data_IF_930756829897
#
_entry.id   IF_930756829897
#
_cell.length_a   1.000
_cell.length_b   1.000
_cell.length_c   1.000
_cell.angle_alpha   90.00
_cell.angle_beta   90.00
_cell.angle_gamma   90.00
#
_symmetry.space_group_name_H-M   'P 1'
#
loop_
_entity.id
_entity.type
_entity.pdbx_description
1 polymer ?
#
# COMPACT_ATOMS: atom_id res chain seq x y z
N UNK A 1 -10.34 26.27 -7.37
CA UNK A 1 -10.95 25.08 -6.51
C UNK A 1 -9.78 23.95 -6.33
N UNK A 2 -9.05 23.69 -5.22
CA UNK A 2 -8.39 22.21 -4.84
C UNK A 2 -9.34 21.25 -5.22
N UNK A 3 -9.70 20.44 -6.09
CA UNK A 3 -10.11 18.77 -6.11
C UNK A 3 -9.17 18.31 -5.15
N UNK A 4 -9.47 17.89 -3.87
CA UNK A 4 -9.04 17.02 -2.76
C UNK A 4 -10.04 15.71 -3.32
N UNK A 5 -9.43 14.65 -3.49
CA UNK A 5 -9.86 13.40 -3.96
C UNK A 5 -9.10 12.55 -3.20
N UNK A 6 -10.57 12.04 -1.98
CA UNK A 6 -10.03 10.66 -1.41
C UNK A 6 -10.50 9.78 -1.77
N UNK A 7 -9.71 8.57 -2.18
CA UNK A 7 -9.54 7.25 -2.75
C UNK A 7 -9.02 6.35 -1.87
N UNK A 8 -10.25 4.73 -1.91
CA UNK A 8 -9.99 3.72 -1.33
C UNK A 8 -8.66 3.36 -2.24
N UNK A 9 -7.83 2.03 -1.38
CA UNK A 9 -7.16 1.17 -1.93
C UNK A 9 -6.96 0.09 -1.12
N UNK A 10 -6.14 -0.95 -2.20
CA UNK A 10 -5.64 -2.18 -1.09
C UNK A 10 -4.38 -2.84 -2.32
N UNK A 11 -3.42 -2.74 -1.82
CA UNK A 11 -2.44 -3.15 -2.67
C UNK A 11 -1.51 -3.71 -2.02
N UNK A 12 -1.99 -5.21 -1.29
CA UNK A 12 -1.63 -6.22 -0.23
C UNK A 12 -0.16 -7.32 -1.43
N UNK A 13 0.80 -7.46 -0.85
CA UNK A 13 1.88 -8.26 -1.70
C UNK A 13 2.05 -9.15 -0.95
N UNK A 14 1.70 -10.57 -1.68
CA UNK A 14 1.89 -12.05 -1.42
C UNK A 14 2.83 -12.74 -1.91
N UNK A 15 3.13 -13.23 -1.35
CA UNK A 15 5.25 -14.26 -1.57
C UNK A 15 4.90 -15.41 -1.13
N UNK A 16 5.46 -16.06 -2.22
CA UNK A 16 5.77 -17.83 -1.67
C UNK A 16 7.46 -18.10 -2.09
N UNK A 17 8.15 -18.62 -0.93
CA UNK A 17 9.36 -19.25 -1.34
C UNK A 17 9.48 -20.56 -1.64
N UNK A 18 9.73 -21.27 -3.04
CA UNK A 18 9.77 -22.45 -3.53
C UNK A 18 11.02 -23.49 -3.00
N UNK A 19 11.73 -22.62 -2.18
CA UNK A 19 12.84 -23.88 -1.52
C UNK A 19 12.30 -23.98 0.25
N UNK A 20 11.39 -23.08 0.94
CA UNK A 20 11.41 -23.87 1.94
C UNK A 20 9.34 -23.74 2.40
N UNK A 21 8.83 -23.40 1.33
CA UNK A 21 7.14 -22.78 1.48
C UNK A 21 7.06 -22.59 2.34
N UNK A 22 8.03 -21.18 2.92
CA UNK A 22 7.57 -20.14 3.29
C UNK A 22 6.76 -18.87 2.49
N UNK A 23 5.64 -18.95 3.20
CA UNK A 23 4.58 -17.91 2.66
C UNK A 23 4.04 -16.67 3.00
N UNK A 24 3.67 -15.36 2.74
CA UNK A 24 2.71 -14.15 3.66
C UNK A 24 1.57 -13.87 2.54
N UNK A 25 0.77 -13.71 3.03
CA UNK A 25 -0.54 -13.25 2.38
C UNK A 25 -1.26 -12.47 3.46
N UNK A 26 -1.08 -10.97 3.08
CA UNK A 26 -1.55 -9.47 4.09
C UNK A 26 -2.99 -9.31 3.35
N UNK A 27 -3.63 -8.75 3.89
CA UNK A 27 -4.90 -8.23 3.34
C UNK A 27 -4.63 -6.51 4.40
N UNK A 28 -4.51 -5.70 2.98
CA UNK A 28 -5.00 -4.13 3.27
C UNK A 28 -5.78 -4.06 3.05
N UNK A 29 -6.23 -2.70 3.85
CA UNK A 29 -6.87 -1.55 3.52
C UNK A 29 -6.79 -0.14 4.04
N UNK A 30 -6.52 0.82 2.94
CA UNK A 30 -5.52 1.92 2.59
C UNK A 30 -6.36 3.09 2.35
N UNK A 31 -6.15 4.41 2.62
CA UNK A 31 -6.71 6.02 1.74
C UNK A 31 -5.93 6.35 1.35
N UNK A 32 -5.77 7.55 0.00
CA UNK A 32 -5.06 7.97 -0.83
C UNK A 32 -5.66 9.42 -0.69
N UNK A 33 -4.79 10.43 -0.43
CA UNK A 33 -5.00 11.53 -1.19
C UNK A 33 -4.74 12.37 -2.41
N UNK A 34 -5.25 12.47 -3.37
CA UNK A 34 -4.72 13.50 -4.72
C UNK A 34 -4.86 14.88 -4.49
N UNK A 35 -4.09 15.68 -4.39
CA UNK A 35 -3.74 16.93 -4.36
C UNK A 35 -3.07 17.65 -5.73
N UNK A 36 -4.16 18.82 -6.38
CA UNK A 36 -3.47 19.63 -7.77
C UNK A 36 -3.26 20.43 -7.18
N UNK A 37 -1.90 21.14 -7.04
CA UNK A 37 -1.17 22.28 -6.69
C UNK A 37 -0.48 22.78 -8.30
N UNK A 38 -0.57 23.99 -8.74
CA UNK A 38 -0.48 24.28 -9.89
C UNK A 38 -0.40 23.39 -11.22
N UNK A 39 0.93 23.27 -11.47
CA UNK A 39 1.11 22.09 -12.56
C UNK A 39 1.53 20.85 -12.06
N UNK A 40 1.58 20.78 -10.81
CA UNK A 40 2.39 19.10 -10.56
C UNK A 40 0.72 18.67 -9.75
N UNK A 41 0.75 17.45 -9.80
CA UNK A 41 -0.01 16.65 -8.58
C UNK A 41 0.57 15.66 -7.70
N UNK A 42 -0.26 15.80 -6.64
CA UNK A 42 0.57 14.98 -5.68
C UNK A 42 -0.67 13.95 -4.71
N UNK A 43 0.08 12.91 -5.14
CA UNK A 43 -0.36 11.51 -4.30
C UNK A 43 0.00 10.88 -3.45
N UNK A 44 -0.78 10.93 -2.31
CA UNK A 44 -0.39 10.54 -0.83
C UNK A 44 -1.19 9.43 -1.05
N UNK A 45 -0.82 8.66 0.02
CA UNK A 45 -1.34 6.97 0.57
C UNK A 45 -0.87 6.46 1.74
N UNK A 46 -1.46 5.72 2.26
CA UNK A 46 -1.36 5.14 3.74
C UNK A 46 -2.16 3.68 3.71
N UNK A 47 -1.52 2.93 3.97
CA UNK A 47 -1.83 1.76 3.90
C UNK A 47 -1.49 0.33 4.79
N UNK A 48 -2.61 0.45 6.36
CA UNK A 48 -2.22 -0.92 6.95
C UNK A 48 -2.58 -2.31 6.54
N UNK A 49 -1.74 -3.21 6.62
CA UNK A 49 -2.11 -4.71 6.12
C UNK A 49 -1.88 -5.57 7.56
N UNK A 50 -2.43 -6.47 7.61
CA UNK A 50 -2.46 -7.68 8.52
C UNK A 50 -1.99 -8.97 7.82
N UNK A 51 -1.65 -9.76 8.09
CA UNK A 51 -1.44 -10.90 7.85
C UNK A 51 -2.54 -11.80 7.81
N UNK A 52 -3.58 -12.30 6.54
CA UNK A 52 -4.84 -13.51 6.87
C UNK A 52 -3.83 -14.82 6.98
N UNK A 53 -2.95 -15.05 6.46
CA UNK A 53 -2.40 -16.67 6.36
C UNK A 53 -0.85 -16.50 5.82
N UNK A 54 -0.12 -16.72 6.94
CA UNK A 54 1.59 -16.75 6.90
C UNK A 54 1.94 -18.18 7.03
N UNK A 55 3.34 -18.36 6.90
CA UNK A 55 4.31 -19.41 7.13
C UNK A 55 5.40 -19.00 7.37
N UNK A 56 6.47 -19.76 8.00
CA UNK A 56 7.45 -19.49 7.81
C UNK A 56 8.36 -18.42 8.73
N UNK A 57 9.76 -18.35 8.99
CA UNK A 57 10.28 -16.91 9.67
C UNK A 57 10.19 -15.68 8.95
N UNK A 58 9.92 -14.74 9.31
CA UNK A 58 10.00 -13.57 8.78
C UNK A 58 9.08 -12.75 8.00
N UNK A 59 7.85 -13.49 7.73
CA UNK A 59 6.40 -12.99 7.12
C UNK A 59 5.78 -12.36 8.20
N UNK A 60 6.02 -10.93 7.75
CA UNK A 60 5.06 -9.74 8.41
C UNK A 60 3.53 -9.66 9.14
N UNK A 61 3.66 -9.93 9.85
CA UNK A 61 2.35 -10.52 10.94
C UNK A 61 1.18 -8.67 10.64
N UNK A 62 1.96 -7.79 10.94
CA UNK A 62 1.29 -6.30 10.86
C UNK A 62 2.57 -5.64 9.99
N UNK A 63 2.47 -4.73 9.05
CA UNK A 63 3.01 -3.66 8.29
C UNK A 63 2.12 -2.52 7.91
N UNK A 64 2.54 -1.04 7.30
CA UNK A 64 1.81 -0.31 7.14
C UNK A 64 2.82 0.09 5.76
N UNK A 65 2.00 0.30 4.99
CA UNK A 65 2.28 0.96 3.19
C UNK A 65 2.26 2.20 2.99
N UNK A 66 3.11 3.32 3.16
CA UNK A 66 2.69 4.64 3.07
C UNK A 66 3.95 5.08 1.03
N UNK A 67 2.91 6.19 0.47
CA UNK A 67 3.93 6.31 -0.62
C UNK A 67 3.48 7.87 -0.79
N UNK A 68 4.17 8.35 -1.66
CA UNK A 68 3.74 10.15 -2.72
C UNK A 68 4.61 9.49 -3.95
N UNK A 69 3.27 9.81 -4.70
CA UNK A 69 3.47 10.10 -6.32
C UNK A 69 3.69 11.58 -6.65
N UNK A 70 4.93 12.24 -7.17
CA UNK A 70 4.28 13.43 -7.91
C UNK A 70 4.57 13.32 -9.01
N UNK A 71 3.64 13.78 -10.12
CA UNK A 71 3.65 13.84 -11.47
C UNK A 71 3.82 15.58 -11.75
N UNK A 72 4.55 15.73 -12.34
CA UNK A 72 5.10 17.17 -13.02
C UNK A 72 4.73 17.70 -14.09
N UNK A 73 3.36 18.24 -14.65
CA UNK A 73 3.39 18.50 -16.35
C UNK A 73 3.59 19.91 -16.52
#
# INVERSE_FOLDING_TARGET
MLKAGLNLRSAPIWNYNFQNDSYGVPLGLGVGQVIKQGKTVYNFFIEPQGSVADRGPGQPRWQVFAGLNLQFN
#
